data_IF_301759765734
#
_entry.id   IF_301759765734
#
_cell.length_a   1.000
_cell.length_b   1.000
_cell.length_c   1.000
_cell.angle_alpha   90.00
_cell.angle_beta   90.00
_cell.angle_gamma   90.00
#
_symmetry.space_group_name_H-M   'P 1'
#
loop_
_entity.id
_entity.type
_entity.pdbx_description
1 polymer ?
#
# COMPACT_ATOMS: atom_id res chain seq x y z
N UNK A 1 23.63 -2.83 10.59
CA UNK A 1 22.07 -2.95 10.66
C UNK A 1 21.92 -2.23 12.01
N UNK A 2 20.90 -1.42 11.17
CA UNK A 2 20.32 -0.47 12.19
C UNK A 2 18.91 -1.49 12.86
N UNK A 3 18.91 -1.10 14.42
CA UNK A 3 17.47 -1.99 14.43
C UNK A 3 17.02 -1.72 16.09
N UNK A 4 15.70 -1.21 15.89
CA UNK A 4 15.34 -0.89 17.27
C UNK A 4 16.08 0.61 17.98
N UNK A 5 16.45 1.16 16.99
CA UNK A 5 17.49 2.15 17.59
C UNK A 5 19.19 1.91 18.11
N UNK A 6 19.47 0.70 17.93
CA UNK A 6 20.63 0.26 17.72
C UNK A 6 21.93 -0.52 16.66
N UNK A 7 22.62 0.04 16.51
CA UNK A 7 23.65 -0.63 15.54
C UNK A 7 23.90 -1.82 15.74
N UNK A 8 23.81 -3.01 15.12
CA UNK A 8 24.38 -4.22 15.65
C UNK A 8 24.84 -4.94 14.15
N UNK A 9 25.95 -5.42 14.09
CA UNK A 9 26.28 -6.00 13.02
C UNK A 9 26.21 -7.35 13.02
N UNK A 10 25.83 -7.57 11.77
CA UNK A 10 24.60 -8.98 10.72
C UNK A 10 25.17 -10.41 11.64
N UNK A 11 26.14 -10.67 11.94
CA UNK A 11 26.35 -11.39 12.51
C UNK A 11 26.21 -11.98 13.95
N UNK A 12 25.94 -10.69 14.59
CA UNK A 12 26.01 -11.01 15.84
C UNK A 12 24.43 -10.91 16.42
N UNK A 13 23.53 -10.87 15.19
CA UNK A 13 21.95 -10.78 15.56
C UNK A 13 21.47 -12.04 16.13
N UNK A 14 21.94 -13.41 15.80
CA UNK A 14 21.50 -14.04 15.88
C UNK A 14 21.57 -14.71 17.57
N UNK A 15 22.71 -14.19 17.95
CA UNK A 15 22.72 -14.19 19.85
C UNK A 15 22.19 -13.44 20.58
N UNK A 16 21.80 -12.56 19.77
CA UNK A 16 20.69 -11.40 20.86
C UNK A 16 19.47 -12.14 20.69
N UNK A 17 18.95 -12.50 18.80
CA UNK A 17 17.22 -12.74 18.71
C UNK A 17 17.71 -13.96 17.51
N UNK A 18 16.86 -15.05 18.42
CA UNK A 18 17.61 -16.34 17.66
C UNK A 18 17.01 -16.17 16.19
N UNK A 19 15.33 -15.80 16.22
CA UNK A 19 14.34 -15.47 15.15
C UNK A 19 13.93 -14.29 15.06
N UNK A 20 15.02 -13.69 14.37
CA UNK A 20 14.58 -11.88 14.22
C UNK A 20 13.36 -11.79 13.20
N UNK A 21 12.56 -12.34 12.81
CA UNK A 21 11.46 -12.20 11.92
C UNK A 21 10.50 -12.45 13.33
N UNK A 22 10.67 -13.01 13.69
CA UNK A 22 9.56 -12.46 14.76
C UNK A 22 9.27 -10.81 15.91
N UNK A 23 10.45 -10.28 15.60
CA UNK A 23 10.58 -9.01 15.79
C UNK A 23 10.29 -7.79 15.30
N UNK A 24 11.20 -8.17 13.45
CA UNK A 24 11.28 -7.42 12.59
C UNK A 24 11.24 -8.22 11.38
N UNK A 25 9.48 -8.19 10.84
CA UNK A 25 9.23 -9.22 9.70
C UNK A 25 7.66 -8.97 9.43
N UNK A 26 7.35 -10.15 8.84
CA UNK A 26 5.74 -10.17 8.46
C UNK A 26 4.88 -10.79 8.94
N UNK A 27 3.77 -10.36 9.29
CA UNK A 27 2.67 -11.18 10.23
C UNK A 27 1.13 -11.07 9.26
N UNK A 28 0.35 -11.64 9.12
CA UNK A 28 -0.61 -11.65 8.40
C UNK A 28 -1.87 -11.84 9.95
N UNK A 29 -2.90 -11.04 9.54
CA UNK A 29 -3.92 -10.92 10.56
C UNK A 29 -5.20 -11.01 9.59
N UNK A 30 -6.16 -11.04 10.40
CA UNK A 30 -7.78 -11.10 9.64
C UNK A 30 -8.36 -10.10 10.99
N UNK A 31 -9.11 -9.13 10.32
CA UNK A 31 -9.85 -8.09 10.90
C UNK A 31 -11.27 -8.88 11.14
N UNK A 32 -12.00 -9.03 12.50
CA UNK A 32 -13.19 -10.10 13.07
C UNK A 32 -13.96 -9.13 13.38
N UNK A 33 -14.30 -7.39 13.51
CA UNK A 33 -15.08 -6.35 13.62
C UNK A 33 -14.90 -5.62 12.29
N UNK A 34 -16.31 -4.48 12.87
CA UNK A 34 -16.62 -3.72 11.57
C UNK A 34 -16.79 -3.84 10.60
N UNK A 35 -16.47 -2.38 9.91
CA UNK A 35 -16.60 -2.32 8.42
C UNK A 35 -15.47 -3.40 7.72
N UNK A 36 -14.18 -3.54 8.16
CA UNK A 36 -13.42 -4.29 7.79
C UNK A 36 -13.50 -5.75 8.04
N UNK A 37 -14.72 -6.99 8.96
CA UNK A 37 -14.68 -8.06 9.10
C UNK A 37 -14.53 -8.89 8.01
N UNK A 38 -13.47 -9.69 8.28
CA UNK A 38 -12.83 -10.30 7.55
C UNK A 38 -12.01 -10.02 6.57
N UNK A 39 -11.70 -9.28 6.55
CA UNK A 39 -10.16 -8.76 5.63
C UNK A 39 -9.04 -9.01 6.39
N UNK A 40 -8.26 -9.36 4.98
CA UNK A 40 -6.92 -9.65 5.72
C UNK A 40 -5.98 -8.24 5.68
N UNK A 41 -5.08 -8.29 7.12
CA UNK A 41 -4.01 -7.36 6.57
C UNK A 41 -2.55 -7.79 7.06
N UNK A 42 -1.84 -7.43 6.56
CA UNK A 42 -0.20 -8.25 6.26
C UNK A 42 0.69 -6.70 7.27
N UNK A 43 0.98 -6.96 7.83
CA UNK A 43 1.19 -6.64 9.65
C UNK A 43 3.02 -6.55 8.47
N UNK A 44 3.81 -5.12 8.02
CA UNK A 44 5.51 -5.46 8.21
C UNK A 44 6.15 -4.46 9.25
N UNK A 45 6.82 -4.92 10.20
CA UNK A 45 7.58 -4.45 11.05
C UNK A 45 9.33 -4.83 10.50
N UNK A 46 9.85 -3.11 10.12
CA UNK A 46 11.02 -2.89 9.27
C UNK A 46 12.58 -3.41 10.33
N UNK A 47 12.01 -3.16 12.07
CA UNK A 47 12.93 -3.18 12.93
C UNK A 47 13.52 -1.91 12.65
N UNK A 48 13.65 -1.22 11.74
CA UNK A 48 14.18 0.17 11.32
C UNK A 48 13.49 1.72 12.09
N UNK A 49 12.36 1.49 12.03
CA UNK A 49 11.60 2.46 12.55
C UNK A 49 9.93 2.25 12.02
N UNK A 50 10.05 2.01 10.30
CA UNK A 50 9.03 1.69 9.64
C UNK A 50 7.87 0.38 9.65
N UNK A 51 7.17 0.56 10.00
CA UNK A 51 5.87 -0.11 10.42
C UNK A 51 4.66 0.26 9.21
N UNK A 52 4.53 -0.72 8.74
CA UNK A 52 3.19 -0.82 7.78
C UNK A 52 2.25 -1.80 7.41
N UNK A 53 1.08 -1.17 7.16
CA UNK A 53 0.02 -2.18 6.56
C UNK A 53 -0.41 -2.32 5.58
N UNK A 54 -0.53 -3.49 5.20
CA UNK A 54 -0.46 -4.13 2.97
C UNK A 54 -2.07 -4.49 3.47
N UNK A 55 -2.90 -4.47 2.70
CA UNK A 55 -4.21 -5.07 2.53
C UNK A 55 -4.83 -5.37 1.42
N UNK A 56 -4.54 -6.87 1.17
CA UNK A 56 -4.44 -7.73 0.14
C UNK A 56 -6.08 -7.69 -0.58
N UNK A 57 -6.92 -7.64 0.17
CA UNK A 57 -8.39 -7.48 -0.15
C UNK A 57 -9.00 -5.89 -0.70
N UNK A 58 -7.83 -4.89 -1.01
CA UNK A 58 -7.49 -3.97 -1.58
C UNK A 58 -6.76 -3.81 -2.48
N UNK A 59 -6.68 -4.73 -3.28
CA UNK A 59 -5.06 -4.23 -4.18
C UNK A 59 -4.21 -4.18 -4.11
N UNK A 60 -3.74 -5.17 -2.47
CA UNK A 60 -2.44 -4.71 -1.67
C UNK A 60 -2.13 -3.22 -1.61
N UNK A 61 -3.18 -2.58 -1.31
CA UNK A 61 -3.12 -1.13 -0.87
C UNK A 61 -2.38 -1.36 0.57
N UNK A 62 -1.66 0.05 0.61
CA UNK A 62 -1.11 0.47 1.91
C UNK A 62 -2.22 1.31 2.66
N UNK A 63 -2.25 0.19 3.96
CA UNK A 63 -3.37 0.58 5.06
C UNK A 63 -2.10 1.85 5.83
N UNK A 64 -2.64 1.54 7.24
CA UNK A 64 -1.47 2.63 8.20
C UNK A 64 -0.40 2.29 7.87
N UNK A 65 0.54 3.48 8.33
CA UNK A 65 1.84 3.78 8.37
C UNK A 65 2.50 4.07 9.66
N UNK A 66 3.24 3.72 9.97
CA UNK A 66 4.18 4.30 11.21
C UNK A 66 5.51 4.80 11.16
N UNK A 67 6.30 5.74 11.32
CA UNK A 67 8.02 5.69 11.04
C UNK A 67 8.24 6.29 12.60
N UNK A 68 8.71 4.80 13.35
CA UNK A 68 9.66 5.55 14.99
C UNK A 68 8.37 5.52 15.72
N UNK A 69 7.48 4.69 15.37
CA UNK A 69 5.85 4.57 16.31
C UNK A 69 4.57 6.13 16.32
N UNK A 70 5.12 6.93 15.09
CA UNK A 70 4.11 7.91 15.02
C UNK A 70 2.90 7.81 13.90
N UNK A 71 2.46 7.96 13.08
CA UNK A 71 1.63 7.44 12.04
C UNK A 71 1.95 8.28 11.06
N UNK A 72 1.21 8.12 9.90
CA UNK A 72 1.55 9.12 8.93
C UNK A 72 0.53 9.21 7.62
N UNK A 73 0.02 7.70 7.73
CA UNK A 73 -0.87 7.28 6.78
C UNK A 73 -2.83 7.91 6.99
N UNK A 74 -3.70 8.94 6.55
CA UNK A 74 -4.93 8.84 6.79
C UNK A 74 -5.50 7.71 6.99
N UNK A 75 -6.66 8.08 7.63
CA UNK A 75 -7.82 6.82 8.29
C UNK A 75 -8.71 7.79 8.45
N UNK A 76 -9.75 6.94 7.66
CA UNK A 76 -11.44 7.47 7.49
C UNK A 76 -12.15 6.98 8.91
N UNK A 77 -13.04 7.03 9.36
CA UNK A 77 -13.71 6.44 10.62
C UNK A 77 -14.13 4.74 9.99
N UNK A 78 -14.49 4.44 8.79
CA UNK A 78 -14.70 3.79 8.66
C UNK A 78 -13.71 1.97 8.15
N UNK A 79 -12.48 2.97 8.60
CA UNK A 79 -11.22 1.98 8.29
C UNK A 79 -10.98 0.71 6.96
N UNK A 80 -10.43 0.55 7.12
CA UNK A 80 -10.33 -0.63 5.85
C UNK A 80 -11.34 -1.56 5.52
N UNK A 81 -12.67 -1.18 5.20
CA UNK A 81 -13.50 -1.83 4.82
C UNK A 81 -13.86 -2.84 3.41
N UNK A 82 -14.49 -3.10 3.04
CA UNK A 82 -14.43 -3.99 1.88
C UNK A 82 -14.86 -2.75 0.53
N UNK A 83 -14.29 -2.69 -0.18
CA UNK A 83 -14.15 -1.38 -1.13
C UNK A 83 -15.77 -1.93 -2.27
N UNK A 84 -16.00 -2.87 -1.96
CA UNK A 84 -17.44 -3.39 -2.81
C UNK A 84 -18.56 -2.53 -2.02
N UNK A 85 -18.60 -2.18 -0.96
CA UNK A 85 -20.05 -1.69 -0.17
C UNK A 85 -19.65 -0.24 0.14
N UNK A 86 -18.45 0.82 -0.61
CA UNK A 86 -18.15 2.01 -0.30
C UNK A 86 -18.61 2.33 -1.73
N UNK A 87 -19.02 3.86 -1.63
CA UNK A 87 -18.68 4.67 -2.74
C UNK A 87 -18.36 6.12 -2.80
N UNK A 88 -18.23 6.77 -4.23
CA UNK A 88 -17.37 8.11 -4.12
C UNK A 88 -16.10 8.19 -3.12
N UNK A 89 -15.63 9.21 -2.23
CA UNK A 89 -14.88 9.26 -1.60
C UNK A 89 -14.49 8.11 0.01
N UNK A 90 -15.56 7.20 0.30
CA UNK A 90 -15.16 6.39 1.22
C UNK A 90 -14.07 5.40 1.51
N UNK A 91 -14.09 4.83 -0.15
CA UNK A 91 -13.10 3.92 -0.07
C UNK A 91 -11.14 4.56 0.19
N UNK A 92 -11.55 5.80 0.33
CA UNK A 92 -9.73 6.44 0.44
C UNK A 92 -9.71 6.25 1.49
N UNK A 93 -8.85 5.40 2.31
CA UNK A 93 -8.37 5.20 3.38
C UNK A 93 -7.17 4.12 3.32
N UNK A 94 -5.75 4.76 4.66
CA UNK A 94 -4.63 4.11 4.67
C UNK A 94 -3.88 5.27 3.52
N UNK A 95 -2.36 4.98 3.83
CA UNK A 95 -1.73 5.46 3.07
C UNK A 95 -1.71 5.62 1.99
N UNK A 96 -1.84 4.73 0.96
CA UNK A 96 -2.30 4.33 -0.61
C UNK A 96 -3.48 3.80 -0.58
N UNK A 97 -4.29 4.23 -1.76
CA UNK A 97 -4.84 3.62 -2.28
C UNK A 97 -4.75 3.75 -4.44
N UNK A 98 -4.63 2.54 -4.54
CA UNK A 98 -4.37 2.39 -6.11
C UNK A 98 -5.70 2.55 -6.50
N UNK A 99 -5.38 3.77 -7.67
CA UNK A 99 -6.86 4.27 -8.48
C UNK A 99 -6.12 3.81 -10.00
N UNK A 100 -7.19 3.00 -10.84
CA UNK A 100 -6.76 2.47 -12.16
C UNK A 100 -7.08 0.80 -12.71
N UNK A 101 -6.45 0.27 -13.35
CA UNK A 101 -5.55 0.86 -14.45
C UNK A 101 -6.16 1.19 -15.76
N UNK A 102 -7.65 0.59 -15.42
CA UNK A 102 -8.74 0.86 -16.46
C UNK A 102 -9.59 2.32 -16.39
N UNK A 103 -9.30 2.82 -15.38
CA UNK A 103 -9.76 4.32 -15.05
C UNK A 103 -9.12 5.15 -13.77
N UNK A 104 -9.18 6.25 -14.04
CA UNK A 104 -8.84 7.02 -12.78
C UNK A 104 -9.72 8.57 -12.45
N UNK A 105 -10.47 8.26 -13.10
CA UNK A 105 -11.03 10.15 -12.84
C UNK A 105 -12.55 9.71 -12.43
N UNK A 106 -13.49 10.80 -12.12
CA UNK A 106 -14.85 10.33 -12.02
C UNK A 106 -15.41 9.56 -12.52
N UNK A 107 -16.29 9.17 -12.03
CA UNK A 107 -17.64 8.20 -12.60
C UNK A 107 -17.90 8.47 -13.90
N UNK A 108 -17.90 7.77 -14.99
CA UNK A 108 -18.16 7.54 -16.57
C UNK A 108 -18.38 6.60 -17.22
N UNK A 109 -19.32 6.78 -18.05
CA UNK A 109 -19.84 5.58 -19.04
C UNK A 109 -19.11 6.04 -20.76
N UNK A 110 -18.30 4.76 -20.74
CA UNK A 110 -17.81 4.86 -22.33
C UNK A 110 -17.71 3.33 -22.77
N UNK A 111 -18.98 2.84 -23.77
CA UNK A 111 -18.96 1.46 -23.61
C UNK A 111 -19.65 0.46 -22.45
N UNK A 112 -18.75 1.01 -21.48
CA UNK A 112 -18.84 0.21 -20.16
C UNK A 112 -18.92 1.00 -18.82
N UNK A 113 -19.60 0.98 -17.75
CA UNK A 113 -19.36 1.68 -16.71
C UNK A 113 -18.24 1.57 -15.97
N UNK A 114 -17.33 2.45 -15.92
CA UNK A 114 -16.22 3.63 -15.35
C UNK A 114 -16.52 3.69 -13.52
N UNK A 115 -16.33 2.69 -12.44
CA UNK A 115 -16.18 3.20 -11.15
C UNK A 115 -15.55 4.76 -10.84
N UNK A 116 -15.87 5.31 -9.94
CA UNK A 116 -14.59 6.61 -9.20
C UNK A 116 -13.01 5.99 -9.27
N UNK A 117 -12.15 6.91 -9.67
CA UNK A 117 -10.55 5.89 -9.64
C UNK A 117 -10.24 4.38 -10.23
N UNK A 118 -11.35 3.80 -11.09
CA UNK A 118 -11.52 2.37 -11.55
C UNK A 118 -11.64 1.28 -10.88
N UNK A 119 -11.46 0.22 -11.49
CA UNK A 119 -11.95 -0.79 -10.82
C UNK A 119 -11.27 -1.80 -10.16
N UNK A 120 -9.67 -1.46 -10.04
CA UNK A 120 -8.46 -2.28 -9.86
C UNK A 120 -8.61 -1.58 -8.01
N UNK A 121 -9.25 -1.24 -7.61
CA UNK A 121 -9.39 -0.59 -6.01
C UNK A 121 -10.28 -1.72 -5.03
N UNK A 122 -11.17 -2.40 -6.24
CA UNK A 122 -12.35 -3.37 -5.95
C UNK A 122 -11.76 -4.91 -6.07
N UNK A 123 -10.29 -5.11 -6.41
CA UNK A 123 -9.91 -6.00 -6.00
C UNK A 123 -9.43 -7.00 -5.30
N UNK A 124 -9.90 -7.67 -4.79
CA UNK A 124 -8.73 -8.58 -3.62
C UNK A 124 -7.74 -9.27 -4.64
N UNK A 125 -6.38 -9.22 -3.93
CA UNK A 125 -5.08 -9.48 -4.28
C UNK A 125 -5.09 -10.80 -4.28
N UNK A 126 -3.80 -11.69 -5.13
CA UNK A 126 -3.97 -12.96 -4.89
C UNK A 126 -2.49 -13.14 -4.43
N UNK A 127 -2.21 -13.64 -2.84
CA UNK A 127 -0.97 -13.70 -2.45
C UNK A 127 -0.05 -14.48 -2.81
N UNK A 128 1.20 -14.12 -3.24
CA UNK A 128 2.17 -15.28 -4.32
C UNK A 128 3.32 -15.41 -3.42
N UNK A 129 3.67 -14.37 -2.64
CA UNK A 129 4.99 -13.91 -1.40
C UNK A 129 4.80 -13.16 -0.12
N UNK A 130 4.90 -13.52 0.89
CA UNK A 130 5.01 -12.89 1.95
C UNK A 130 6.02 -13.43 3.13
N UNK A 131 7.29 -12.81 2.57
CA UNK A 131 8.21 -13.24 2.77
C UNK A 131 9.58 -12.48 3.35
N UNK A 132 10.93 -12.97 4.12
CA UNK A 132 12.08 -12.22 4.15
C UNK A 132 12.83 -12.80 2.79
N UNK A 133 13.28 -11.88 1.99
CA UNK A 133 13.84 -11.86 0.79
C UNK A 133 15.43 -11.52 0.63
N UNK A 134 16.26 -12.74 0.28
CA UNK A 134 17.79 -11.82 0.38
C UNK A 134 17.93 -11.09 -0.73
N UNK A 135 18.42 -10.19 -0.86
CA UNK A 135 18.81 -9.35 -2.65
C UNK A 135 20.21 -8.41 -2.66
N UNK A 136 20.60 -8.23 -3.82
CA UNK A 136 21.85 -7.83 -3.93
C UNK A 136 22.12 -6.24 -2.89
N UNK A 137 21.25 -5.52 -2.28
CA UNK A 137 21.01 -5.07 -1.29
C UNK A 137 20.75 -4.93 -0.05
N UNK A 138 20.91 -6.40 -0.12
CA UNK A 138 20.75 -6.92 1.61
C UNK A 138 18.99 -7.67 1.63
N UNK A 139 19.01 -7.98 2.75
CA UNK A 139 17.24 -8.40 3.50
C UNK A 139 16.44 -7.84 3.31
N UNK A 140 15.42 -7.77 2.59
CA UNK A 140 13.93 -7.28 2.06
C UNK A 140 12.70 -7.60 2.78
N UNK A 141 12.01 -7.28 3.64
CA UNK A 141 10.64 -8.12 4.06
C UNK A 141 9.76 -7.55 2.77
N UNK A 142 9.08 -8.84 1.71
CA UNK A 142 8.57 -8.66 0.81
C UNK A 142 7.22 -9.22 0.44
N UNK A 143 6.10 -8.64 -0.11
CA UNK A 143 4.82 -9.03 -0.21
C UNK A 143 5.09 -8.42 -1.48
N UNK A 144 4.27 -10.00 -2.28
CA UNK A 144 4.19 -9.85 -3.54
C UNK A 144 2.63 -10.59 -3.45
N UNK A 145 2.09 -9.67 -4.52
CA UNK A 145 0.42 -10.70 -5.20
C UNK A 145 0.16 -10.34 -6.45
N UNK A 146 -0.75 -10.93 -7.46
CA UNK A 146 -1.34 -10.66 -8.69
C UNK A 146 -2.85 -10.24 -8.21
N UNK A 147 -3.39 -9.50 -9.19
CA UNK A 147 -4.96 -8.87 -9.47
C UNK A 147 -4.97 -8.69 -10.89
N UNK A 148 -6.41 -9.08 -11.01
CA UNK A 148 -6.86 -8.64 -12.49
C UNK A 148 -7.85 -8.09 -12.54
N UNK A 149 -8.02 -7.66 -14.00
CA UNK A 149 -9.22 -6.77 -14.41
C UNK A 149 -9.48 -7.37 -15.81
N UNK A 150 -11.14 -7.56 -16.02
CA UNK A 150 -11.30 -8.62 -17.12
C UNK A 150 -13.06 -7.76 -17.20
N UNK A 151 -13.40 -7.87 -18.90
CA UNK A 151 -14.02 -7.63 -19.10
C UNK A 151 -14.40 -8.24 -20.35
N UNK A 152 -15.95 -8.95 -20.84
CA UNK A 152 -15.94 -9.91 -22.03
C UNK A 152 -15.45 -9.34 -22.57
N UNK A 153 -16.14 -7.87 -23.04
CA UNK A 153 -16.32 -7.22 -24.28
C UNK A 153 -15.12 -6.26 -24.83
N UNK A 154 -14.12 -6.30 -23.52
CA UNK A 154 -12.91 -5.53 -23.78
C UNK A 154 -11.35 -5.39 -23.02
N UNK A 155 -11.72 -6.98 -22.53
CA UNK A 155 -10.20 -7.52 -22.35
C UNK A 155 -10.21 -7.62 -21.32
N UNK A 156 -8.50 -7.73 -20.71
CA UNK A 156 -8.53 -7.09 -19.33
C UNK A 156 -6.85 -7.31 -19.15
N UNK A 157 -6.15 -7.08 -17.95
CA UNK A 157 -5.11 -6.54 -17.34
C UNK A 157 -5.08 -7.55 -16.22
N UNK A 158 -3.81 -8.07 -16.08
CA UNK A 158 -3.01 -8.63 -15.27
C UNK A 158 -2.31 -7.64 -14.43
N UNK A 159 -2.53 -7.48 -13.04
CA UNK A 159 -1.30 -6.86 -12.26
C UNK A 159 -0.82 -7.60 -11.26
N UNK A 160 0.64 -7.36 -11.20
CA UNK A 160 1.50 -7.84 -10.46
C UNK A 160 2.13 -6.80 -9.73
N UNK A 161 2.07 -6.66 -8.25
CA UNK A 161 2.41 -5.72 -6.95
C UNK A 161 3.29 -6.74 -6.19
N UNK A 162 4.82 -5.85 -6.08
CA UNK A 162 5.76 -6.44 -5.38
C UNK A 162 5.69 -4.56 -4.23
N UNK A 163 5.61 -5.14 -3.04
CA UNK A 163 6.42 -4.34 -1.98
C UNK A 163 7.11 -4.60 -1.29
N UNK A 164 8.27 -3.86 -1.25
CA UNK A 164 9.98 -4.11 -0.65
C UNK A 164 10.15 -2.88 0.04
N UNK A 165 10.32 -3.68 1.72
CA UNK A 165 10.39 -2.85 2.78
C UNK A 165 12.00 -3.10 3.08
N UNK A 166 13.14 -2.80 2.68
CA UNK A 166 14.42 -3.34 3.42
C UNK A 166 13.87 -3.38 5.50
N UNK A 167 15.07 -4.57 5.71
CA UNK A 167 14.95 -4.86 6.84
C UNK A 167 16.27 -4.21 7.79
N UNK A 168 15.54 -3.62 8.63
CA UNK A 168 16.41 -2.02 9.62
C UNK A 168 16.28 -1.49 8.90
N UNK A 169 15.24 -0.74 7.96
CA UNK A 169 15.31 0.70 6.82
C UNK A 169 13.75 0.77 7.43
N UNK A 170 14.01 2.79 6.89
CA UNK A 170 12.56 2.90 6.59
C UNK A 170 12.04 3.70 4.87
N UNK A 171 12.56 2.72 4.75
CA UNK A 171 11.62 2.90 3.01
C UNK A 171 10.84 1.58 2.44
N UNK A 172 10.21 1.86 1.61
CA UNK A 172 8.93 1.32 1.52
C UNK A 172 9.19 1.55 -0.06
N UNK A 173 9.32 0.44 -0.77
CA UNK A 173 10.05 0.76 -2.40
C UNK A 173 8.40 -0.42 -3.18
N UNK A 174 7.69 0.46 -3.97
CA UNK A 174 6.31 -0.80 -4.54
C UNK A 174 6.62 -0.73 -5.97
N UNK A 175 6.75 -2.13 -6.39
CA UNK A 175 6.80 -1.85 -7.86
C UNK A 175 5.62 -2.45 -8.56
N UNK A 176 5.07 -2.25 -9.47
CA UNK A 176 3.86 -2.79 -10.39
C UNK A 176 4.01 -2.86 -11.87
N UNK A 177 3.66 -4.34 -12.30
CA UNK A 177 3.81 -4.54 -13.37
C UNK A 177 2.16 -5.24 -14.37
N UNK A 178 2.25 -3.89 -15.64
CA UNK A 178 0.63 -4.27 -15.97
C UNK A 178 0.71 -5.11 -17.01
N UNK A 179 0.13 -6.22 -17.45
CA UNK A 179 -0.12 -6.81 -18.94
C UNK A 179 -1.15 -6.96 -19.41
N UNK A 180 -1.34 -6.15 -20.98
CA UNK A 180 -2.80 -6.19 -21.44
C UNK A 180 -2.81 -7.32 -21.85
N UNK A 181 -4.52 -7.53 -22.21
CA UNK A 181 -4.64 -9.03 -23.09
C UNK A 181 -6.09 -8.77 -23.60
N UNK A 182 -6.83 -9.57 -24.76
CA UNK A 182 -7.78 -9.89 -25.26
C UNK A 182 -7.74 -8.57 -26.22
N UNK A 183 -8.38 -7.45 -25.51
CA UNK A 183 -7.96 -5.86 -26.51
C UNK A 183 -6.94 -5.41 -26.07
N UNK A 184 -6.47 -4.12 -26.89
CA UNK A 184 -5.58 -2.77 -26.33
C UNK A 184 -6.54 -2.11 -25.90
N UNK A 185 -6.31 -1.77 -24.91
CA UNK A 185 -6.91 -0.47 -24.29
C UNK A 185 -5.75 -0.04 -23.31
N UNK A 186 -6.58 1.77 -23.25
CA UNK A 186 -5.30 2.68 -22.18
C UNK A 186 -4.71 1.71 -20.62
N UNK A 187 -3.28 1.82 -19.94
CA UNK A 187 -3.19 2.00 -18.64
C UNK A 187 -3.19 3.30 -18.17
N UNK A 188 -4.13 3.29 -17.34
CA UNK A 188 -3.88 4.92 -16.33
C UNK A 188 -3.65 4.40 -14.85
N UNK A 189 -2.84 5.03 -14.05
CA UNK A 189 -2.13 4.57 -12.77
C UNK A 189 -2.08 6.14 -12.33
N UNK A 190 -3.10 6.24 -10.79
CA UNK A 190 -2.63 7.01 -10.25
C UNK A 190 -2.55 6.06 -8.54
N UNK A 191 -1.51 6.68 -7.95
CA UNK A 191 -1.09 6.27 -6.61
C UNK A 191 -1.86 7.46 -5.74
N UNK A 192 -2.95 7.33 -5.09
CA UNK A 192 -3.81 8.41 -4.12
C UNK A 192 -2.68 8.01 -2.85
N UNK A 193 -1.81 9.26 -2.57
CA UNK A 193 -1.36 8.98 -1.04
C UNK A 193 -2.25 9.95 -0.55
N UNK A 194 -2.25 9.24 0.60
CA UNK A 194 -3.44 9.86 2.12
C UNK A 194 -2.17 10.38 3.15
N UNK A 195 -1.76 11.62 3.63
CA UNK A 195 -1.34 11.49 4.11
C UNK A 195 -1.78 12.24 5.69
N UNK A 196 -1.87 11.85 6.95
CA UNK A 196 -2.75 12.21 8.18
C UNK A 196 -1.89 12.74 9.43
N UNK A 197 -3.02 13.27 10.39
CA UNK A 197 -2.11 13.49 11.16
C UNK A 197 -1.22 12.10 12.24
N UNK A 198 -0.58 12.81 12.41
CA UNK A 198 0.44 14.05 12.92
C UNK A 198 1.18 15.01 12.11
N UNK A 199 1.34 14.32 10.68
CA UNK A 199 2.40 14.65 9.78
C UNK A 199 1.72 15.41 8.99
N UNK A 200 0.59 15.40 8.56
CA UNK A 200 -0.66 16.69 7.71
C UNK A 200 -1.28 17.45 9.29
N UNK A 201 -0.76 18.65 8.77
CA UNK A 201 -1.50 19.15 9.67
C UNK A 201 -1.54 21.24 9.52
N UNK A 202 -2.39 21.70 10.17
CA UNK A 202 -2.13 23.19 9.79
C UNK A 202 -0.73 24.15 9.06
N UNK A 203 -0.01 23.33 9.93
CA UNK A 203 1.70 23.78 9.98
C UNK A 203 2.18 23.30 9.17
N UNK A 204 1.74 22.45 8.14
CA UNK A 204 2.77 21.56 7.46
C UNK A 204 3.11 22.12 6.13
N UNK A 205 3.88 21.95 5.62
CA UNK A 205 5.10 22.34 4.12
C UNK A 205 4.99 21.29 3.12
N UNK A 206 4.18 21.85 1.97
CA UNK A 206 4.41 20.83 0.43
C UNK A 206 5.55 21.68 -0.15
N UNK A 207 6.27 21.14 -0.72
CA UNK A 207 7.76 21.52 -1.45
C UNK A 207 7.24 20.62 -3.05
N UNK A 208 7.30 20.69 -4.13
CA UNK A 208 7.47 20.50 -5.34
C UNK A 208 8.82 21.23 -6.16
N UNK A 209 10.07 20.39 -6.38
CA UNK A 209 11.49 20.67 -6.85
C UNK A 209 11.82 21.73 -6.00
N UNK A 210 11.50 21.54 -4.39
CA UNK A 210 12.70 22.56 -3.92
C UNK A 210 11.47 24.33 -3.38
N UNK A 211 10.09 24.19 -4.54
CA UNK A 211 9.24 25.37 -4.48
C UNK A 211 8.31 24.88 -3.26
N UNK A 212 8.18 25.69 -2.22
CA UNK A 212 7.18 25.90 -1.29
C UNK A 212 5.43 26.07 -2.28
N UNK A 213 4.98 25.21 -2.48
CA UNK A 213 3.39 25.23 -2.71
C UNK A 213 2.77 25.00 -1.95
N UNK A 214 2.29 25.52 -0.66
CA UNK A 214 1.56 24.70 0.89
C UNK A 214 0.58 25.52 0.39
N UNK A 215 0.59 26.98 0.06
CA UNK A 215 -0.19 28.06 -0.37
C UNK A 215 -1.11 27.48 -1.35
N UNK A 216 -0.89 27.42 -2.41
CA UNK A 216 -1.93 26.28 -3.63
C UNK A 216 -2.85 24.84 -3.04
N UNK A 217 -1.85 24.23 -2.09
CA UNK A 217 -2.41 22.91 -2.17
C UNK A 217 -2.78 22.63 -1.09
N UNK A 218 -2.64 23.16 -0.32
CA UNK A 218 -3.04 22.87 0.96
C UNK A 218 -4.61 23.86 1.32
N UNK A 219 -5.72 23.36 1.44
CA UNK A 219 -7.46 23.57 2.13
C UNK A 219 -7.36 24.28 2.78
N UNK A 220 -7.33 25.53 3.25
CA UNK A 220 -7.24 26.36 4.24
C UNK A 220 -8.91 25.80 5.14
#
# INVERSE_FOLDING_TARGET
MKLFGSTIRPEDVDRLVPDLHKLAGIRQFREENGAGAGMRVIRVESGGGLSVEILPDRALDIGQAWCDGVPFGWTGPIGAARPAHLNGNQPLSGLMSICGFDHIRQPEEDGRPFPKHGNITLQPAELRLAAPVETERGTVLRVEADMRLFDLRHGGMKIRRRIDIPLGGQSLHQHDEVEVFGHPQPVMAMYHINFGWPLAGPDSVLTLDGADISGAALAR
#
